data_IF_928568429835
#
_entry.id   IF_928568429835
#
_cell.length_a   1.000
_cell.length_b   1.000
_cell.length_c   1.000
_cell.angle_alpha   90.00
_cell.angle_beta   90.00
_cell.angle_gamma   90.00
#
_symmetry.space_group_name_H-M   'P 1'
#
loop_
_entity.id
_entity.type
_entity.pdbx_description
1 polymer ?
#
# COMPACT_ATOMS: atom_id res chain seq x y z
N UNK A 1 36.97 -41.34 65.11
CA UNK A 1 36.93 -41.70 64.34
C UNK A 1 35.38 -41.47 63.84
N UNK A 2 34.82 -41.88 64.39
CA UNK A 2 33.19 -41.30 64.62
C UNK A 2 32.93 -39.97 64.54
N UNK A 3 33.39 -38.88 65.41
CA UNK A 3 33.49 -37.60 65.64
C UNK A 3 33.72 -36.69 64.35
N UNK A 4 34.57 -37.30 63.09
CA UNK A 4 35.24 -36.64 62.24
C UNK A 4 34.30 -36.91 60.85
N UNK A 5 33.59 -37.62 60.40
CA UNK A 5 32.08 -38.66 59.90
C UNK A 5 31.34 -37.50 59.79
N UNK A 6 30.93 -37.34 61.04
CA UNK A 6 29.81 -36.74 60.89
C UNK A 6 29.96 -34.76 60.79
N UNK A 7 31.16 -34.38 61.19
CA UNK A 7 31.52 -33.25 60.81
C UNK A 7 31.55 -32.82 59.48
N UNK A 8 31.90 -33.95 59.00
CA UNK A 8 32.10 -34.16 56.94
C UNK A 8 30.77 -33.73 56.66
N UNK A 9 29.99 -34.59 56.85
CA UNK A 9 28.70 -34.51 56.43
C UNK A 9 27.70 -33.67 56.92
N UNK A 10 28.04 -32.69 57.78
CA UNK A 10 27.21 -31.48 57.81
C UNK A 10 28.10 -30.43 57.11
N UNK A 11 28.87 -30.57 56.74
CA UNK A 11 29.53 -29.56 55.70
C UNK A 11 29.31 -29.70 54.74
N UNK A 12 29.32 -30.81 54.40
CA UNK A 12 28.53 -31.04 52.40
C UNK A 12 27.34 -30.44 52.45
N UNK A 13 26.36 -30.89 53.29
CA UNK A 13 25.31 -30.59 53.42
C UNK A 13 24.95 -29.35 52.99
N UNK A 14 25.72 -28.06 53.98
CA UNK A 14 26.06 -26.92 53.78
C UNK A 14 26.43 -26.58 52.33
N UNK A 15 26.95 -26.83 51.89
CA UNK A 15 27.58 -26.60 50.65
C UNK A 15 26.79 -27.14 49.35
N UNK A 16 25.75 -28.14 49.58
CA UNK A 16 24.83 -27.94 48.88
C UNK A 16 24.11 -27.09 48.33
N UNK A 17 23.03 -26.87 49.89
CA UNK A 17 22.20 -25.86 49.98
C UNK A 17 22.74 -24.40 49.38
N UNK A 18 23.63 -23.87 49.64
CA UNK A 18 24.37 -22.92 49.07
C UNK A 18 24.11 -22.68 47.78
N UNK A 19 24.75 -23.88 47.14
CA UNK A 19 24.63 -24.10 45.52
C UNK A 19 23.29 -23.57 44.92
N UNK A 20 22.29 -24.81 45.98
CA UNK A 20 21.21 -24.54 45.36
C UNK A 20 20.18 -23.28 45.39
N UNK A 21 20.58 -22.79 46.34
CA UNK A 21 20.12 -21.15 46.94
C UNK A 21 20.85 -20.01 45.71
N UNK A 22 22.02 -19.96 45.31
CA UNK A 22 22.61 -19.04 44.30
C UNK A 22 21.85 -19.86 42.80
N UNK A 23 21.72 -20.80 42.85
CA UNK A 23 21.21 -21.32 41.52
C UNK A 23 19.46 -20.77 41.02
N UNK A 24 18.94 -20.90 42.67
CA UNK A 24 17.73 -20.16 42.55
C UNK A 24 17.37 -18.75 42.18
N UNK A 25 18.59 -18.05 43.02
CA UNK A 25 18.22 -16.99 42.66
C UNK A 25 18.92 -15.93 41.69
N UNK A 26 19.91 -17.09 40.57
CA UNK A 26 20.08 -16.70 39.35
C UNK A 26 19.08 -17.10 38.18
N UNK A 27 18.61 -17.70 38.69
CA UNK A 27 17.00 -18.06 37.87
C UNK A 27 15.74 -17.27 38.09
N UNK A 28 15.74 -16.81 39.65
CA UNK A 28 14.83 -15.66 39.54
C UNK A 28 15.53 -14.46 38.84
N UNK A 29 16.71 -14.21 38.85
CA UNK A 29 17.09 -12.92 38.38
C UNK A 29 17.26 -12.36 36.47
N UNK A 30 16.91 -13.89 36.09
CA UNK A 30 16.96 -14.08 35.02
C UNK A 30 15.29 -14.01 34.47
N UNK A 31 14.35 -14.54 35.17
CA UNK A 31 12.99 -14.57 34.92
C UNK A 31 12.78 -13.24 35.05
N UNK A 32 13.47 -12.07 36.05
CA UNK A 32 12.91 -10.39 36.15
C UNK A 32 13.55 -9.95 34.79
N UNK A 33 14.77 -10.64 34.50
CA UNK A 33 15.18 -9.88 33.30
C UNK A 33 14.53 -10.34 32.12
N UNK A 34 13.57 -11.05 31.34
CA UNK A 34 12.54 -11.56 30.99
C UNK A 34 11.57 -10.59 30.76
N UNK A 35 11.29 -10.60 31.70
CA UNK A 35 9.76 -9.57 32.38
C UNK A 35 9.70 -8.82 31.93
N UNK A 36 11.13 -7.66 31.28
CA UNK A 36 11.60 -6.29 30.98
C UNK A 36 11.32 -6.16 29.16
N UNK A 37 10.84 -6.74 28.44
CA UNK A 37 10.20 -6.48 27.18
C UNK A 37 8.76 -6.59 27.32
N UNK A 38 7.84 -5.53 27.72
CA UNK A 38 6.32 -5.42 27.94
C UNK A 38 6.86 -4.09 26.60
N UNK A 39 6.45 -4.46 25.09
CA UNK A 39 6.45 -3.89 23.71
C UNK A 39 4.92 -3.28 24.08
N UNK A 40 5.36 -2.09 24.84
CA UNK A 40 4.64 -0.87 25.01
C UNK A 40 3.66 -0.47 23.84
N UNK A 41 2.99 -1.29 23.84
CA UNK A 41 1.94 -0.97 22.37
C UNK A 41 1.71 0.97 22.51
N UNK A 42 2.48 1.35 21.24
CA UNK A 42 2.20 2.80 21.31
C UNK A 42 0.95 2.88 20.87
N UNK A 43 -0.16 3.68 21.27
CA UNK A 43 -1.42 4.21 20.88
C UNK A 43 -1.33 5.04 19.73
N UNK A 44 -0.56 4.61 18.81
CA UNK A 44 -0.36 5.25 17.32
C UNK A 44 -1.38 4.71 16.56
N UNK A 45 -2.63 5.37 16.06
CA UNK A 45 -3.20 4.60 15.04
C UNK A 45 -2.23 4.41 13.32
N UNK A 46 -2.30 3.60 12.70
CA UNK A 46 -1.63 3.32 11.55
C UNK A 46 -2.51 2.96 10.36
N UNK A 47 -2.57 4.18 9.11
CA UNK A 47 -3.10 4.51 8.45
C UNK A 47 -2.56 3.30 6.95
N UNK A 48 -3.12 2.51 6.05
CA UNK A 48 -2.02 1.93 4.99
C UNK A 48 -2.59 2.82 3.92
N UNK A 49 -2.38 3.49 3.22
CA UNK A 49 -3.04 4.68 2.08
C UNK A 49 -2.11 3.64 0.47
N UNK A 50 -3.20 2.68 0.02
CA UNK A 50 -2.05 2.48 -1.25
C UNK A 50 -2.94 3.43 -2.47
N UNK A 51 -2.18 4.25 -2.95
CA UNK A 51 -2.48 5.03 -4.53
C UNK A 51 -1.38 4.33 -5.25
N UNK A 52 -2.31 5.24 -6.76
CA UNK A 52 -1.40 5.19 -7.93
C UNK A 52 0.06 5.92 -8.19
N UNK A 53 0.99 5.94 -8.66
CA UNK A 53 1.83 6.25 -8.27
C UNK A 53 1.94 8.32 -8.57
N UNK A 54 1.30 8.43 -10.03
CA UNK A 54 1.21 9.80 -10.22
C UNK A 54 1.18 10.79 -9.01
N UNK A 55 0.27 10.16 -7.99
CA UNK A 55 -0.47 11.10 -6.74
C UNK A 55 0.41 10.77 -5.45
N UNK A 56 1.80 10.36 -5.61
CA UNK A 56 2.31 10.66 -4.45
C UNK A 56 3.02 12.01 -3.82
N UNK A 57 2.98 12.91 -4.66
CA UNK A 57 3.25 14.66 -4.27
C UNK A 57 2.53 15.02 -3.62
N UNK A 58 1.23 14.71 -3.77
CA UNK A 58 -0.38 14.87 -3.36
C UNK A 58 -0.23 14.10 -2.22
N UNK A 59 0.15 13.11 -1.80
CA UNK A 59 -0.70 12.18 -0.59
C UNK A 59 0.73 12.71 0.24
N UNK A 60 1.81 12.65 -0.06
CA UNK A 60 2.72 13.04 0.93
C UNK A 60 2.73 14.98 1.43
N UNK A 61 2.05 15.57 0.64
CA UNK A 61 1.51 17.17 1.42
C UNK A 61 0.44 16.59 2.17
N UNK A 62 -0.65 16.12 1.31
CA UNK A 62 -2.28 16.15 2.13
C UNK A 62 -1.82 15.37 3.44
N UNK A 63 -0.71 14.30 3.72
CA UNK A 63 -0.56 13.27 5.07
C UNK A 63 -0.16 14.11 6.23
N UNK A 64 0.49 14.85 5.58
CA UNK A 64 1.24 16.03 6.88
C UNK A 64 0.36 16.56 7.32
N UNK A 65 -0.82 17.16 6.21
CA UNK A 65 -2.22 17.95 6.54
C UNK A 65 -3.05 16.79 7.77
N UNK A 66 -3.29 16.34 7.23
CA UNK A 66 -4.25 15.03 7.98
C UNK A 66 -3.93 14.93 9.29
N UNK A 67 -2.31 14.15 9.22
CA UNK A 67 -1.44 14.07 10.58
C UNK A 67 -1.91 14.99 12.06
N UNK A 68 -1.31 16.23 11.80
CA UNK A 68 -1.31 17.61 11.96
C UNK A 68 -3.05 17.92 12.71
N UNK A 69 -3.99 18.31 11.66
CA UNK A 69 -5.36 17.74 12.03
C UNK A 69 -5.89 17.49 12.59
N UNK A 70 -5.58 15.80 12.67
CA UNK A 70 -6.00 14.54 13.59
C UNK A 70 -5.89 14.55 14.63
N UNK A 71 -3.96 15.06 14.78
CA UNK A 71 -3.66 14.83 16.60
C UNK A 71 -3.98 16.43 17.27
N UNK A 72 -4.47 16.84 16.38
CA UNK A 72 -4.98 18.01 17.19
C UNK A 72 -6.53 18.15 17.73
N UNK A 73 -7.36 17.66 16.83
CA UNK A 73 -9.36 17.44 17.24
C UNK A 73 -8.98 15.86 18.02
N UNK A 74 -8.21 15.05 18.14
CA UNK A 74 -8.79 14.22 19.03
C UNK A 74 -7.33 13.48 19.92
N UNK A 75 -6.67 14.44 19.84
CA UNK A 75 -5.39 14.19 20.94
C UNK A 75 -4.22 12.70 20.94
N UNK A 76 -4.52 12.05 19.48
CA UNK A 76 -4.38 10.67 19.09
C UNK A 76 -3.47 10.76 18.17
N UNK A 77 -2.31 9.88 18.50
CA UNK A 77 -1.33 10.37 17.21
C UNK A 77 -1.39 9.23 16.20
N UNK A 78 -1.05 9.87 14.83
CA UNK A 78 -1.56 8.47 14.17
C UNK A 78 -0.56 9.22 12.99
N UNK A 79 0.27 7.79 11.94
CA UNK A 79 0.96 7.21 11.04
C UNK A 79 0.38 6.89 9.67
N UNK A 80 0.49 7.57 8.95
CA UNK A 80 0.57 7.13 7.63
C UNK A 80 1.38 6.75 6.38
N UNK A 81 1.53 5.09 6.46
CA UNK A 81 2.30 4.48 5.22
C UNK A 81 1.98 4.88 3.66
N UNK A 82 2.22 4.93 3.08
CA UNK A 82 2.59 5.17 1.77
C UNK A 82 2.82 4.04 0.58
N UNK A 83 1.93 3.78 -0.31
CA UNK A 83 2.26 2.92 -0.97
C UNK A 83 1.68 3.19 -2.43
N UNK A 84 2.60 3.23 -3.49
CA UNK A 84 2.65 3.66 -4.77
C UNK A 84 3.08 2.99 -5.57
N UNK A 85 2.20 2.82 -6.73
CA UNK A 85 2.19 2.23 -7.77
C UNK A 85 1.18 2.16 -9.02
N UNK A 86 1.56 0.74 -10.12
CA UNK A 86 0.43 1.24 -11.20
C UNK A 86 -0.77 1.14 -10.69
N UNK A 87 -1.91 1.87 -11.06
CA UNK A 87 -3.07 0.99 -10.81
C UNK A 87 -3.37 -0.50 -10.35
N UNK A 88 -3.36 -1.08 -11.57
CA UNK A 88 -3.68 -2.37 -11.47
C UNK A 88 -2.99 -3.16 -10.96
N UNK A 89 -1.49 -2.65 -10.69
CA UNK A 89 -0.94 -3.31 -9.60
C UNK A 89 -1.04 -3.39 -8.20
N UNK A 90 -1.42 -2.23 -7.73
CA UNK A 90 -1.83 -1.69 -6.93
C UNK A 90 -3.94 -2.27 -6.12
N UNK A 91 -4.82 -2.86 -7.20
CA UNK A 91 -5.36 -3.23 -7.01
C UNK A 91 -5.08 -4.78 -6.96
N UNK A 92 -4.36 -5.32 -7.72
CA UNK A 92 -3.99 -6.78 -6.97
C UNK A 92 -3.28 -7.15 -6.23
N UNK A 93 -2.43 -6.22 -5.31
CA UNK A 93 -2.22 -6.59 -4.25
C UNK A 93 -2.56 -6.15 -3.06
N UNK A 94 -3.82 -5.74 -3.02
CA UNK A 94 -4.66 -5.56 -2.26
C UNK A 94 -5.66 -6.47 -2.08
N UNK A 95 -5.69 -6.90 -3.45
CA UNK A 95 -6.67 -8.55 -3.70
C UNK A 95 -5.78 -9.93 -2.89
N UNK A 96 -4.51 -9.53 -3.03
CA UNK A 96 -3.89 -10.73 -2.53
C UNK A 96 -2.84 -10.58 -1.47
N UNK A 97 -3.93 -9.24 -0.13
CA UNK A 97 -3.43 -9.50 1.08
C UNK A 97 -2.87 -8.17 1.47
N UNK A 98 -2.49 -7.15 0.95
CA UNK A 98 -1.73 -6.04 1.45
C UNK A 98 -3.05 -5.67 2.30
N UNK A 99 -2.49 -5.17 3.30
CA UNK A 99 -3.62 -4.39 4.32
C UNK A 99 -3.40 -3.13 4.01
N UNK A 100 -4.75 -2.35 3.08
CA UNK A 100 -4.36 -1.07 3.09
C UNK A 100 -6.05 -0.99 3.46
N UNK A 101 -5.66 0.39 4.41
CA UNK A 101 -7.04 1.23 5.05
C UNK A 101 -7.92 2.17 4.17
N UNK A 102 -6.72 2.84 3.12
CA UNK A 102 -7.74 3.72 2.18
C UNK A 102 -7.04 3.30 0.45
N UNK A 103 -7.79 3.01 -0.35
CA UNK A 103 -7.58 2.61 -1.66
C UNK A 103 -7.60 3.81 -2.70
N UNK A 104 -6.60 4.39 -3.25
CA UNK A 104 -7.63 5.45 -4.54
C UNK A 104 -6.52 5.16 -5.43
N UNK A 105 -7.21 4.55 -6.35
CA UNK A 105 -6.29 4.06 -7.69
C UNK A 105 -7.46 5.00 -9.12
N UNK A 106 -6.44 5.02 -9.79
CA UNK A 106 -6.69 5.40 -11.42
C UNK A 106 -8.71 5.34 -12.16
N UNK A 107 -8.95 3.70 -12.01
CA UNK A 107 -10.23 3.77 -13.06
C UNK A 107 -10.92 2.93 -11.78
N UNK A 108 -12.36 3.14 -12.40
CA UNK A 108 -13.57 2.71 -11.09
C UNK A 108 -13.22 1.15 -11.28
N UNK A 109 -12.67 0.47 -12.30
CA UNK A 109 -12.79 -1.12 -12.72
C UNK A 109 -11.44 -1.65 -11.73
N UNK A 110 -10.66 -1.22 -11.66
CA UNK A 110 -9.35 -1.44 -10.28
C UNK A 110 -10.08 -1.54 -9.35
N UNK A 111 -11.12 -0.39 -8.64
CA UNK A 111 -11.73 -0.91 -7.36
C UNK A 111 -12.27 -2.06 -7.00
N UNK A 112 -13.10 -1.83 -8.27
CA UNK A 112 -14.18 -2.92 -8.56
C UNK A 112 -13.78 -4.62 -8.50
N UNK A 113 -12.63 -4.82 -8.76
CA UNK A 113 -11.51 -5.65 -8.57
C UNK A 113 -11.20 -6.30 -7.07
N UNK A 114 -11.24 -4.66 -6.82
CA UNK A 114 -11.29 -5.21 -4.63
C UNK A 114 -12.40 -5.34 -4.56
N UNK A 115 -13.67 -5.17 -4.96
CA UNK A 115 -14.70 -4.84 -4.46
C UNK A 115 -15.54 -6.27 -4.59
N UNK A 116 -15.43 -7.13 -5.87
CA UNK A 116 -15.12 -8.69 -6.41
C UNK A 116 -14.73 -9.48 -5.29
N UNK A 117 -13.87 -9.16 -4.63
CA UNK A 117 -13.36 -10.12 -3.21
C UNK A 117 -14.16 -9.46 -1.93
N UNK A 118 -15.03 -8.93 -1.95
CA UNK A 118 -15.64 -8.45 -0.53
C UNK A 118 -14.86 -7.32 0.48
N UNK A 119 -13.35 -7.05 0.21
CA UNK A 119 -12.78 -6.56 0.73
C UNK A 119 -13.11 -4.60 0.55
N UNK A 120 -14.32 -4.26 -0.26
CA UNK A 120 -15.35 -3.22 -0.05
C UNK A 120 -16.51 -4.21 -0.03
N UNK A 121 -17.46 -3.07 0.41
CA UNK A 121 -19.21 -2.71 0.23
C UNK A 121 -19.44 -2.74 -1.06
N UNK A 122 -20.57 -3.84 -1.50
CA UNK A 122 -21.21 -3.03 -2.58
C UNK A 122 -21.70 -1.65 -2.77
N UNK A 123 -21.35 -0.72 -3.90
CA UNK A 123 -22.33 0.71 -3.82
C UNK A 123 -21.09 1.65 -3.47
N UNK A 124 -19.62 0.99 -3.58
CA UNK A 124 -18.46 2.37 -3.04
C UNK A 124 -19.13 3.58 -3.45
N UNK A 125 -19.43 3.39 -4.99
CA UNK A 125 -19.52 5.13 -6.05
C UNK A 125 -19.90 5.63 -4.86
N UNK A 126 -21.52 5.40 -4.44
CA UNK A 126 -22.34 6.51 -3.92
C UNK A 126 -21.40 6.54 -2.74
N UNK A 127 -20.92 6.02 -1.57
CA UNK A 127 -20.62 6.70 -0.28
C UNK A 127 -20.02 7.86 -0.40
N UNK A 128 -19.41 8.32 -1.54
CA UNK A 128 -19.02 9.93 -1.06
C UNK A 128 -19.57 10.76 -2.51
N UNK A 129 -19.27 11.94 -2.26
CA UNK A 129 -19.62 13.20 -3.71
C UNK A 129 -18.59 12.64 -4.79
N UNK A 130 -19.09 12.90 -5.78
CA UNK A 130 -18.60 12.96 -6.81
C UNK A 130 -17.91 11.46 -7.73
N UNK A 131 -18.73 10.53 -7.19
CA UNK A 131 -19.11 9.30 -7.38
C UNK A 131 -17.35 8.35 -6.87
N UNK A 132 -17.46 8.88 -5.41
CA UNK A 132 -16.24 8.47 -4.57
C UNK A 132 -15.03 8.96 -5.07
N UNK A 133 -15.03 9.84 -5.90
CA UNK A 133 -13.70 10.47 -6.84
C UNK A 133 -13.08 11.59 -5.72
N UNK A 134 -11.65 11.60 -5.19
CA UNK A 134 -11.45 12.42 -4.58
C UNK A 134 -10.95 13.86 -5.51
N UNK A 135 -10.17 13.37 -6.82
CA UNK A 135 -10.17 14.06 -7.78
C UNK A 135 -9.54 13.68 -9.01
N UNK A 136 -9.66 14.18 -10.27
CA UNK A 136 -9.50 14.12 -11.42
C UNK A 136 -8.29 14.11 -12.20
N UNK A 137 -8.11 13.75 -12.84
CA UNK A 137 -6.79 14.10 -14.28
C UNK A 137 -7.49 13.86 -15.69
N UNK A 138 -6.20 14.07 -16.37
CA UNK A 138 -6.37 14.00 -17.98
C UNK A 138 -4.74 13.51 -18.10
N UNK A 139 -5.44 12.82 -19.66
CA UNK A 139 -4.05 12.44 -20.73
C UNK A 139 -3.77 13.41 -21.12
N UNK A 140 -2.25 13.40 -21.45
CA UNK A 140 -1.63 14.72 -22.65
C UNK A 140 -0.69 14.36 -23.33
N UNK A 141 -0.83 14.67 -23.93
CA UNK A 141 0.39 14.46 -25.29
C UNK A 141 1.65 15.24 -24.58
N UNK A 142 2.72 14.59 -24.67
CA UNK A 142 4.00 14.95 -24.14
C UNK A 142 4.91 15.21 -25.47
N UNK A 143 4.93 16.18 -26.05
CA UNK A 143 5.41 16.08 -27.52
C UNK A 143 6.90 16.84 -27.68
N UNK A 144 8.09 16.43 -28.17
CA UNK A 144 9.03 17.15 -28.48
C UNK A 144 9.63 18.41 -27.95
N UNK A 145 10.21 19.42 -28.16
CA UNK A 145 10.52 20.80 -28.13
C UNK A 145 10.60 21.41 -29.75
N UNK A 146 9.28 22.31 -29.93
CA UNK A 146 9.27 22.57 -31.44
C UNK A 146 8.18 21.95 -31.89
N UNK A 147 7.48 20.59 -31.24
CA UNK A 147 6.07 19.94 -32.33
C UNK A 147 6.37 19.93 -33.48
N UNK A 148 7.79 19.30 -34.29
CA UNK A 148 8.31 19.57 -35.34
C UNK A 148 6.54 18.65 -36.53
N UNK A 149 6.29 17.30 -35.49
CA UNK A 149 5.45 16.69 -36.35
C UNK A 149 4.22 17.13 -36.57
N UNK A 150 3.75 18.45 -35.52
CA UNK A 150 2.28 19.08 -35.43
C UNK A 150 1.40 18.40 -34.62
N UNK A 151 1.95 17.43 -33.76
CA UNK A 151 1.13 16.72 -33.02
C UNK A 151 -0.15 17.38 -31.84
N UNK A 152 -1.56 17.78 -32.37
CA UNK A 152 -2.50 18.14 -31.68
C UNK A 152 -3.56 17.12 -31.10
N UNK A 153 -3.74 16.38 -31.33
CA UNK A 153 -4.95 15.15 -31.76
C UNK A 153 -4.87 13.80 -31.87
N UNK A 154 -5.44 12.98 -31.27
CA UNK A 154 -4.98 11.56 -31.38
C UNK A 154 -4.84 11.23 -32.68
N UNK A 155 -5.56 11.58 -33.81
CA UNK A 155 -5.32 11.33 -35.16
C UNK A 155 -4.03 11.24 -35.40
N UNK A 156 -3.40 12.73 -35.06
CA UNK A 156 -1.83 13.01 -35.43
C UNK A 156 -0.69 11.73 -35.26
N UNK A 157 -1.20 10.48 -34.37
CA UNK A 157 -0.47 10.07 -33.51
C UNK A 157 -0.51 8.49 -34.72
N UNK A 158 -1.25 8.51 -35.02
CA UNK A 158 -0.99 7.65 -36.59
C UNK A 158 -0.30 7.79 -37.90
N UNK A 159 0.24 9.56 -37.91
CA UNK A 159 0.79 9.70 -39.01
C UNK A 159 1.92 8.45 -39.25
N UNK A 160 2.73 8.51 -40.46
CA UNK A 160 3.93 7.65 -40.85
C UNK A 160 4.83 8.26 -40.64
N UNK A 161 6.06 8.19 -39.78
CA UNK A 161 7.04 8.40 -38.94
C UNK A 161 6.86 8.68 -37.52
N UNK A 162 5.36 8.78 -37.02
CA UNK A 162 5.14 9.49 -35.38
C UNK A 162 5.64 8.00 -35.07
N UNK A 163 6.58 7.98 -33.57
CA UNK A 163 6.61 7.04 -32.59
C UNK A 163 6.35 7.34 -31.59
N UNK A 164 5.41 6.63 -30.99
CA UNK A 164 4.76 6.71 -29.56
C UNK A 164 5.37 5.87 -28.49
N UNK A 165 5.11 6.60 -27.43
CA UNK A 165 5.64 5.86 -25.98
C UNK A 165 4.42 5.75 -24.96
N UNK A 166 3.88 4.62 -24.97
CA UNK A 166 2.97 4.45 -24.03
C UNK A 166 3.41 3.56 -22.77
N UNK A 167 2.84 3.70 -21.48
CA UNK A 167 2.30 2.61 -20.58
C UNK A 167 2.27 1.55 -20.74
N UNK A 168 2.34 0.71 -20.01
CA UNK A 168 1.92 -0.62 -19.98
C UNK A 168 0.40 -0.98 -19.49
N UNK A 169 -0.25 -0.86 -20.58
CA UNK A 169 -1.94 -0.89 -19.57
C UNK A 169 -2.25 -2.46 -18.91
N UNK A 170 -0.73 -2.83 -18.81
CA UNK A 170 -1.19 -4.10 -17.61
C UNK A 170 -1.00 -3.69 -16.62
N UNK A 171 -0.40 -2.61 -16.35
CA UNK A 171 0.06 -2.41 -15.20
C UNK A 171 -0.33 -0.43 -14.63
N UNK A 172 -0.42 -0.03 -15.69
CA UNK A 172 -1.25 1.41 -15.48
C UNK A 172 -2.68 1.67 -15.80
N UNK A 173 -2.70 1.91 -14.85
CA UNK A 173 -4.48 2.54 -15.36
C UNK A 173 -5.02 3.65 -16.05
N UNK A 174 -3.50 4.54 -16.28
CA UNK A 174 -3.58 5.90 -17.50
C UNK A 174 -3.96 5.23 -18.61
N UNK A 175 -2.79 4.18 -19.07
CA UNK A 175 -2.68 3.53 -20.34
C UNK A 175 -3.91 2.48 -20.72
N UNK A 176 -4.97 2.69 -19.63
CA UNK A 176 -6.08 1.61 -19.91
C UNK A 176 -7.27 2.51 -20.34
N UNK A 177 -6.98 3.80 -19.75
CA UNK A 177 -7.67 5.16 -19.75
C UNK A 177 -7.82 5.78 -21.17
N UNK A 178 -6.74 5.18 -21.83
CA UNK A 178 -6.75 6.17 -23.15
C UNK A 178 -7.62 4.99 -24.62
N UNK A 179 -7.61 3.68 -24.27
CA UNK A 179 -8.33 3.40 -24.70
C UNK A 179 -9.31 2.36 -24.40
N UNK A 180 -10.49 3.03 -24.54
CA UNK A 180 -11.94 3.01 -24.21
C UNK A 180 -11.92 1.17 -24.94
N UNK A 181 -11.78 0.48 -24.35
CA UNK A 181 -12.23 -1.12 -24.91
C UNK A 181 -13.18 -1.30 -23.75
N UNK A 182 -14.61 -1.01 -24.21
CA UNK A 182 -15.66 -1.82 -23.05
C UNK A 182 -15.52 -2.71 -24.63
N UNK A 183 -15.22 -3.42 -24.42
CA UNK A 183 -15.94 -5.02 -24.80
C UNK A 183 -15.40 -5.74 -25.99
N UNK A 184 -13.73 -5.70 -25.40
CA UNK A 184 -12.63 -6.78 -26.19
C UNK A 184 -11.82 -7.10 -25.46
N UNK A 185 -11.87 -6.79 -24.04
CA UNK A 185 -10.65 -7.27 -23.16
C UNK A 185 -11.24 -8.96 -22.58
N UNK A 186 -11.85 -9.39 -23.52
CA UNK A 186 -11.08 -10.79 -23.15
C UNK A 186 -9.85 -11.60 -23.33
N UNK A 187 -8.60 -10.97 -22.53
CA UNK A 187 -7.79 -12.18 -22.58
C UNK A 187 -6.49 -11.56 -23.80
N UNK A 188 -6.60 -10.20 -24.27
CA UNK A 188 -5.95 -9.62 -25.52
C UNK A 188 -5.73 -8.49 -25.07
N UNK A 189 -4.51 -8.28 -25.47
CA UNK A 189 -3.63 -6.95 -24.77
C UNK A 189 -4.39 -5.66 -25.35
N UNK A 190 -5.19 -4.70 -24.57
CA UNK A 190 -5.41 -3.56 -25.40
C UNK A 190 -4.86 -2.53 -26.21
N UNK A 191 -4.38 -2.47 -27.22
CA UNK A 191 -3.37 -1.92 -27.70
C UNK A 191 -4.01 -0.87 -28.06
N UNK A 192 -3.51 0.58 -27.28
CA UNK A 192 -4.86 2.07 -27.61
C UNK A 192 -4.31 2.48 -29.16
N UNK A 193 -3.52 1.77 -29.96
CA UNK A 193 -3.58 2.08 -31.57
C UNK A 193 -4.01 1.00 -32.15
N UNK A 194 -5.65 0.01 -31.80
CA UNK A 194 -6.17 -0.40 -32.38
C UNK A 194 -6.98 0.20 -33.43
N UNK A 195 -6.83 0.51 -35.51
CA UNK A 195 -7.68 1.29 -36.07
C UNK A 195 -9.06 0.81 -35.70
N UNK A 196 -9.50 -0.02 -35.18
CA UNK A 196 -10.73 -0.55 -34.93
C UNK A 196 -11.25 -0.03 -33.34
N UNK A 197 -10.19 0.86 -32.35
CA UNK A 197 -10.28 1.09 -31.24
C UNK A 197 -10.44 2.75 -31.76
N UNK A 198 -9.89 3.62 -32.88
CA UNK A 198 -9.55 4.79 -32.75
C UNK A 198 -11.13 5.53 -33.28
N UNK A 199 -12.48 4.82 -34.26
CA UNK A 199 -13.54 5.11 -34.56
C UNK A 199 -14.18 5.04 -33.50
N UNK A 200 -13.96 4.63 -32.40
CA UNK A 200 -15.21 4.89 -31.17
C UNK A 200 -14.79 5.47 -30.23
N UNK A 201 -13.64 6.43 -30.09
CA UNK A 201 -13.34 7.10 -28.85
C UNK A 201 -14.29 8.22 -28.79
N UNK A 202 -15.89 8.33 -28.33
CA UNK A 202 -16.55 9.25 -28.13
C UNK A 202 -16.64 9.71 -26.74
N UNK A 203 -15.60 11.14 -26.39
CA UNK A 203 -15.59 11.83 -25.01
C UNK A 203 -16.93 12.59 -24.33
N UNK A 204 -17.62 11.90 -23.51
CA UNK A 204 -18.88 12.68 -22.62
C UNK A 204 -17.82 13.52 -21.88
N UNK A 205 -17.67 15.03 -22.41
CA UNK A 205 -17.60 15.71 -20.95
C UNK A 205 -18.53 15.56 -19.74
#
# INVERSE_FOLDING_TARGET
MLGDMQKSRKQQGKKITYRYRITALLLAVMMLLLSGCGRQKSDVITITNVSYDPTREFYEAYNKMFIQHYEAETGKKVEVIQSHGGSGMQARSVVEGCNADVVTLALAHDISLIEDTGLINEGWVDQFPDESAPYTSTIVFLVRKGNERNIKDWDDLIQPGVEVITPDPKSSGGACGTGHCTGICGNSVCCAFCPACIGKIGWTV
#
